data_IF_412422720574
#
_entry.id   IF_412422720574
#
_cell.length_a   1.000
_cell.length_b   1.000
_cell.length_c   1.000
_cell.angle_alpha   90.00
_cell.angle_beta   90.00
_cell.angle_gamma   90.00
#
_symmetry.space_group_name_H-M   'P 1'
#
loop_
_entity.id
_entity.type
_entity.pdbx_description
1 polymer ?
#
# COMPACT_ATOMS: atom_id res chain seq x y z
N UNK A 1 10.52 13.56 -2.69
CA UNK A 1 9.62 14.18 -2.38
C UNK A 1 10.14 14.73 -0.68
N UNK A 2 10.84 15.61 0.03
CA UNK A 2 11.60 15.54 0.72
C UNK A 2 10.31 15.98 2.31
N UNK A 3 10.56 15.04 2.84
CA UNK A 3 9.81 15.17 4.36
C UNK A 3 9.65 16.59 5.15
N UNK A 4 11.12 17.11 5.11
CA UNK A 4 11.44 18.62 6.00
C UNK A 4 10.67 19.66 4.78
N UNK A 5 10.01 19.47 3.63
CA UNK A 5 9.50 20.74 3.11
C UNK A 5 7.90 20.77 3.47
N UNK A 6 7.71 19.59 3.72
CA UNK A 6 5.93 19.06 4.10
C UNK A 6 6.02 19.43 5.28
N UNK A 7 7.10 19.51 6.10
CA UNK A 7 6.92 19.86 7.22
C UNK A 7 7.20 21.68 7.38
N UNK A 8 7.83 22.34 6.95
CA UNK A 8 8.10 23.59 6.76
C UNK A 8 6.53 23.99 6.38
N UNK A 9 5.85 23.77 5.46
CA UNK A 9 4.78 24.12 4.87
C UNK A 9 3.38 23.92 5.57
N UNK A 10 3.84 22.46 6.57
CA UNK A 10 2.67 22.92 7.81
C UNK A 10 3.08 23.72 9.02
N UNK A 11 4.43 23.85 9.17
CA UNK A 11 4.32 25.17 10.01
C UNK A 11 3.77 26.28 9.68
N UNK A 12 3.77 26.77 8.61
CA UNK A 12 3.94 27.93 7.77
C UNK A 12 1.61 28.25 8.03
N UNK A 13 1.20 27.01 7.96
CA UNK A 13 -0.34 26.48 7.72
C UNK A 13 -1.02 26.71 9.37
N UNK A 14 -0.01 26.73 10.08
CA UNK A 14 -0.13 27.14 11.55
C UNK A 14 -0.33 25.68 12.14
N UNK A 15 0.06 24.87 11.74
CA UNK A 15 -0.53 23.34 12.43
C UNK A 15 0.72 23.37 13.71
N UNK A 16 -0.10 22.67 14.95
CA UNK A 16 0.78 22.76 16.00
C UNK A 16 2.40 22.03 15.67
N UNK A 17 3.35 22.17 16.18
CA UNK A 17 4.64 21.46 16.30
C UNK A 17 4.44 19.54 16.87
N UNK A 18 3.45 19.19 17.62
CA UNK A 18 3.18 17.74 18.04
C UNK A 18 2.02 17.49 16.98
N UNK A 19 1.79 18.26 16.33
CA UNK A 19 0.60 17.31 14.92
C UNK A 19 1.84 16.61 14.19
N UNK A 20 2.56 17.86 13.82
CA UNK A 20 3.59 17.94 12.19
C UNK A 20 4.37 16.30 12.63
N UNK A 21 5.03 16.79 14.25
CA UNK A 21 6.00 15.34 14.63
C UNK A 21 4.76 13.90 14.36
N UNK A 22 3.76 14.20 14.97
CA UNK A 22 2.68 12.98 14.62
C UNK A 22 2.51 12.62 13.26
N UNK A 23 2.69 13.48 12.38
CA UNK A 23 2.06 13.23 10.72
C UNK A 23 3.25 12.88 9.98
N UNK A 24 4.56 13.47 10.23
CA UNK A 24 5.67 12.62 9.63
C UNK A 24 5.87 11.36 10.39
N UNK A 25 5.54 10.76 11.66
CA UNK A 25 6.10 9.68 11.88
C UNK A 25 4.69 8.56 11.26
N UNK A 26 3.61 9.43 11.07
CA UNK A 26 2.73 8.14 10.48
C UNK A 26 3.08 7.82 8.99
N UNK A 27 3.26 9.05 8.51
CA UNK A 27 3.99 9.19 7.12
C UNK A 27 5.15 7.69 6.77
N UNK A 28 6.45 8.30 7.80
CA UNK A 28 6.85 7.37 7.67
C UNK A 28 6.96 5.84 7.76
N UNK A 29 6.35 5.91 8.75
CA UNK A 29 5.46 4.02 9.39
C UNK A 29 4.45 3.69 8.10
N UNK A 30 4.04 4.29 7.32
CA UNK A 30 3.22 4.00 6.08
C UNK A 30 4.37 3.69 4.91
N UNK A 31 4.95 4.78 4.61
CA UNK A 31 6.10 4.44 3.28
C UNK A 31 6.91 2.90 3.83
N UNK A 32 7.36 3.03 5.25
CA UNK A 32 8.14 1.77 5.43
C UNK A 32 7.26 0.22 5.14
N UNK A 33 5.87 -0.06 5.78
CA UNK A 33 5.25 -0.90 5.54
C UNK A 33 4.59 -1.17 4.22
N UNK A 34 4.55 -0.05 3.26
CA UNK A 34 4.63 -0.34 1.88
C UNK A 34 5.74 -0.75 1.37
N UNK A 35 7.03 -0.16 1.67
CA UNK A 35 8.16 -0.96 0.99
C UNK A 35 8.29 -1.75 1.69
N UNK A 36 8.31 -2.50 2.70
CA UNK A 36 8.14 -3.99 3.08
C UNK A 36 7.62 -5.00 2.31
N UNK A 37 5.73 -4.53 2.13
CA UNK A 37 5.20 -5.05 1.92
C UNK A 37 5.18 -5.67 0.24
N UNK A 38 5.62 -4.75 -0.61
CA UNK A 38 6.75 -4.71 -1.96
C UNK A 38 8.21 -5.81 -2.17
N UNK A 39 8.83 -6.78 -0.98
CA UNK A 39 9.94 -6.76 -0.77
C UNK A 39 10.84 -5.84 -0.99
N UNK A 40 11.19 -4.51 -0.78
CA UNK A 40 12.28 -3.77 -1.57
C UNK A 40 13.59 -3.82 -0.08
N UNK A 41 12.72 -5.06 0.75
CA UNK A 41 13.97 -5.83 1.77
C UNK A 41 15.28 -6.01 0.94
N UNK A 42 15.05 -6.81 0.44
CA UNK A 42 16.26 -8.09 0.11
C UNK A 42 17.45 -7.48 -1.06
N UNK A 43 17.18 -6.11 -1.64
CA UNK A 43 18.00 -5.97 -2.52
C UNK A 43 18.93 -4.50 -2.07
N UNK A 44 18.18 -3.66 -1.52
CA UNK A 44 18.34 -2.44 -1.64
C UNK A 44 18.47 -1.97 -0.01
N UNK A 45 18.44 -2.97 1.42
CA UNK A 45 19.11 -2.69 2.47
C UNK A 45 18.20 -1.93 3.36
N UNK A 46 16.94 -1.52 2.90
CA UNK A 46 16.03 -0.25 3.40
C UNK A 46 15.81 -0.84 5.10
N UNK A 47 15.69 -2.49 5.77
CA UNK A 47 15.35 -2.42 7.03
C UNK A 47 16.54 -2.23 8.18
N UNK A 48 17.88 -2.01 7.22
CA UNK A 48 18.69 -0.88 8.17
C UNK A 48 18.78 0.23 8.59
N UNK A 49 18.13 0.82 7.52
CA UNK A 49 17.92 2.42 7.35
C UNK A 49 16.15 2.87 7.35
N UNK A 50 15.32 2.30 7.88
CA UNK A 50 14.05 2.22 7.79
C UNK A 50 13.81 3.95 8.11
N UNK A 51 12.99 4.90 7.62
CA UNK A 51 12.38 6.32 7.86
C UNK A 51 12.62 6.65 9.30
N UNK A 52 11.60 5.48 10.02
CA UNK A 52 11.28 5.56 11.55
C UNK A 52 12.71 5.29 12.36
N UNK A 53 13.55 4.34 11.67
CA UNK A 53 14.99 4.64 12.29
C UNK A 53 15.55 5.64 12.06
N UNK A 54 15.74 6.28 11.39
CA UNK A 54 16.74 7.27 10.28
C UNK A 54 15.29 8.80 11.43
N UNK A 55 14.42 8.66 11.58
CA UNK A 55 14.06 10.07 12.17
C UNK A 55 13.47 10.11 13.35
N UNK A 56 12.72 8.42 13.69
CA UNK A 56 12.17 8.40 15.23
C UNK A 56 13.16 7.32 16.15
N UNK A 57 14.31 6.82 15.77
CA UNK A 57 15.29 5.87 16.29
C UNK A 57 14.01 4.63 16.53
N UNK A 58 13.29 4.31 16.06
CA UNK A 58 12.37 3.15 16.55
C UNK A 58 12.27 2.26 15.35
N UNK A 59 12.38 0.52 15.69
CA UNK A 59 12.48 -0.10 14.55
C UNK A 59 10.96 -1.15 14.40
N UNK A 60 9.97 -0.04 15.49
CA UNK A 60 8.91 -1.26 15.04
C UNK A 60 7.74 0.11 15.33
N UNK A 61 7.37 0.57 14.41
CA UNK A 61 6.67 1.38 14.39
C UNK A 61 4.98 1.35 14.49
N UNK A 62 4.66 -0.05 14.40
CA UNK A 62 2.92 -0.34 13.89
C UNK A 62 2.04 -0.03 15.46
N UNK A 63 2.54 -0.34 16.67
CA UNK A 63 1.76 -0.36 17.46
C UNK A 63 1.66 1.08 18.34
N UNK A 64 2.54 2.15 17.82
CA UNK A 64 2.18 3.40 18.83
C UNK A 64 1.33 4.29 17.42
N UNK A 65 1.23 4.33 16.40
CA UNK A 65 0.52 4.67 15.21
C UNK A 65 -1.23 4.21 15.80
N UNK A 66 -1.44 3.27 16.49
CA UNK A 66 -2.45 3.03 17.12
C UNK A 66 -3.29 3.93 18.78
N UNK A 67 -1.13 4.04 19.60
CA UNK A 67 -1.86 4.62 20.87
C UNK A 67 -1.61 6.31 20.08
N UNK A 68 -1.49 6.24 19.44
CA UNK A 68 -1.92 7.92 18.51
C UNK A 68 -2.69 8.07 18.36
N UNK A 69 -3.51 7.23 17.85
CA UNK A 69 -5.06 7.58 17.30
C UNK A 69 -6.12 7.65 18.48
N UNK A 70 -5.88 6.98 19.58
CA UNK A 70 -6.73 7.32 20.15
C UNK A 70 -6.61 8.65 21.55
N UNK A 71 -5.20 8.74 21.23
CA UNK A 71 -4.92 10.29 21.59
C UNK A 71 -5.35 11.57 20.71
N UNK A 72 -5.56 11.41 19.99
CA UNK A 72 -6.03 12.22 18.63
C UNK A 72 -7.32 12.17 19.04
N UNK A 73 -8.37 11.15 19.15
CA UNK A 73 -9.67 10.79 19.29
C UNK A 73 -10.35 11.60 20.47
N UNK A 74 -9.32 11.77 21.47
CA UNK A 74 -9.61 13.06 22.34
C UNK A 74 -9.88 14.07 22.29
N UNK A 75 -9.30 14.74 21.51
CA UNK A 75 -9.33 16.07 20.90
C UNK A 75 -9.71 16.14 19.32
N UNK A 76 -10.63 15.34 18.56
CA UNK A 76 -10.69 15.33 17.44
C UNK A 76 -11.38 16.37 16.14
N UNK A 77 -11.84 17.43 16.65
CA UNK A 77 -11.58 18.50 16.50
C UNK A 77 -10.66 19.53 16.02
N UNK A 78 -9.83 19.05 17.09
CA UNK A 78 -8.47 19.85 16.59
C UNK A 78 -7.55 19.10 15.89
N UNK A 79 -7.60 17.64 15.77
CA UNK A 79 -6.53 17.15 14.75
C UNK A 79 -7.82 16.17 13.94
N UNK A 80 -8.57 16.84 13.22
CA UNK A 80 -9.24 16.46 12.15
C UNK A 80 -8.43 15.98 10.99
N UNK A 81 -7.64 16.98 10.50
CA UNK A 81 -6.73 16.73 9.29
C UNK A 81 -5.86 15.37 9.36
N UNK A 82 -5.37 15.26 10.90
CA UNK A 82 -4.48 14.20 10.81
C UNK A 82 -5.19 12.58 11.29
N UNK A 83 -6.40 13.02 11.85
CA UNK A 83 -7.33 11.79 12.04
C UNK A 83 -7.71 11.46 10.22
N UNK A 84 -8.02 12.15 9.20
CA UNK A 84 -8.51 12.04 7.90
C UNK A 84 -7.12 11.32 7.03
N UNK A 85 -5.79 12.05 7.33
CA UNK A 85 -4.49 11.53 6.93
C UNK A 85 -4.11 10.06 7.40
N UNK A 86 -4.59 9.85 8.50
CA UNK A 86 -4.26 8.52 9.26
C UNK A 86 -5.93 7.26 8.70
N UNK A 87 -6.52 7.60 8.50
CA UNK A 87 -7.48 7.03 7.26
C UNK A 87 -7.62 6.78 6.00
N UNK A 88 -7.06 7.39 5.66
CA UNK A 88 -6.75 7.66 4.46
C UNK A 88 -5.38 6.38 4.66
N UNK A 89 -4.29 6.48 5.25
CA UNK A 89 -3.16 5.20 5.60
C UNK A 89 -4.49 3.85 5.56
N UNK A 90 -5.12 3.87 6.47
CA UNK A 90 -5.67 2.47 6.77
C UNK A 90 -6.47 2.01 5.42
N UNK A 91 -6.92 3.01 4.89
CA UNK A 91 -7.48 2.52 3.40
C UNK A 91 -6.41 1.99 2.07
N UNK A 92 -5.52 2.52 2.33
CA UNK A 92 -4.64 2.23 1.27
C UNK A 92 -3.95 1.05 1.95
N UNK A 93 -3.99 0.64 2.46
CA UNK A 93 -3.45 -1.22 3.33
C UNK A 93 -2.78 -1.04 4.30
N UNK A 94 -2.55 -0.29 5.05
CA UNK A 94 -1.58 0.01 6.25
C UNK A 94 -2.26 -0.79 7.61
N UNK A 95 -1.80 -1.76 8.07
CA UNK A 95 -2.12 -2.63 8.56
C UNK A 95 -1.54 -2.61 9.97
N UNK A 96 -0.46 -2.33 10.32
CA UNK A 96 0.67 -2.14 11.60
C UNK A 96 0.35 -3.50 12.37
N UNK A 97 0.08 -3.43 13.61
CA UNK A 97 -0.43 -4.12 14.26
C UNK A 97 -1.40 -5.57 13.84
N UNK A 98 -1.84 -5.33 13.11
CA UNK A 98 -3.44 -6.12 12.55
C UNK A 98 -2.89 -7.09 11.56
N UNK A 99 -1.44 -6.83 11.18
CA UNK A 99 -0.93 -7.92 10.06
C UNK A 99 -0.80 -8.99 10.52
N UNK A 100 -0.88 -9.61 11.96
CA UNK A 100 -0.27 -10.74 12.21
C UNK A 100 -1.72 -12.20 12.29
N UNK A 101 -2.78 -11.34 12.66
CA UNK A 101 -4.04 -12.60 13.35
C UNK A 101 -4.72 -11.94 12.09
N UNK A 102 -5.18 -13.73 11.93
CA UNK A 102 -6.89 -13.85 11.27
C UNK A 102 -7.86 -13.38 11.95
N UNK A 103 -8.10 -13.33 13.33
CA UNK A 103 -9.20 -12.93 14.34
C UNK A 103 -8.91 -11.64 14.30
N UNK A 104 -8.04 -10.23 13.80
CA UNK A 104 -8.18 -8.92 14.45
C UNK A 104 -8.66 -8.23 13.46
N UNK A 105 -9.06 -8.95 12.49
CA UNK A 105 -9.79 -7.76 11.50
C UNK A 105 -11.04 -7.24 11.77
N UNK A 106 -12.23 -7.91 12.34
CA UNK A 106 -12.82 -7.20 12.88
C UNK A 106 -12.67 -6.11 13.89
N UNK A 107 -11.50 -5.66 14.73
CA UNK A 107 -11.46 -4.95 15.46
C UNK A 107 -10.77 -3.69 14.51
N UNK A 108 -9.51 -3.99 14.01
CA UNK A 108 -9.69 -3.01 12.44
C UNK A 108 -10.66 -2.84 11.85
N UNK A 109 -11.68 -3.65 11.66
CA UNK A 109 -12.47 -2.95 10.88
C UNK A 109 -13.33 -1.59 11.60
N UNK A 110 -13.81 -2.21 12.80
CA UNK A 110 -14.11 -1.52 13.93
C UNK A 110 -13.31 -0.10 14.40
N UNK A 111 -12.52 0.05 14.50
CA UNK A 111 -11.25 1.44 14.53
C UNK A 111 -12.21 2.02 13.04
N UNK A 112 -11.59 1.46 12.22
CA UNK A 112 -12.08 2.36 10.82
C UNK A 112 -13.28 2.89 10.67
N UNK A 113 -14.47 2.05 11.26
CA UNK A 113 -15.70 2.92 11.13
C UNK A 113 -15.61 3.63 12.67
N UNK A 114 -14.80 3.53 13.70
CA UNK A 114 -14.78 4.71 14.18
C UNK A 114 -14.49 6.03 13.93
N UNK A 115 -13.29 5.67 13.06
CA UNK A 115 -12.60 6.67 12.55
C UNK A 115 -13.44 7.45 11.52
N UNK A 116 -14.18 6.89 10.40
CA UNK A 116 -15.01 7.69 9.48
C UNK A 116 -16.50 7.75 10.32
N UNK A 117 -16.46 7.23 11.28
CA UNK A 117 -17.78 8.34 12.13
C UNK A 117 -17.74 9.83 12.44
N UNK A 118 -16.31 10.04 13.07
CA UNK A 118 -15.99 10.91 14.01
C UNK A 118 -15.37 11.67 12.83
N UNK A 119 -14.97 11.56 11.66
CA UNK A 119 -15.01 12.39 10.53
C UNK A 119 -16.10 13.00 9.89
N UNK A 120 -17.00 12.21 9.04
CA UNK A 120 -18.39 12.46 8.62
C UNK A 120 -19.21 13.55 10.01
N UNK A 121 -19.02 13.58 11.06
CA UNK A 121 -19.39 13.95 12.84
C UNK A 121 -19.13 15.54 12.48
N UNK A 122 -17.62 16.20 12.33
CA UNK A 122 -17.18 16.93 12.46
C UNK A 122 -17.06 17.35 10.74
N UNK A 123 -16.77 17.42 9.68
CA UNK A 123 -17.17 18.06 8.58
C UNK A 123 -18.58 18.26 8.55
N UNK A 124 -19.47 17.44 9.23
CA UNK A 124 -20.83 17.94 8.99
C UNK A 124 -21.04 17.32 6.99
N UNK A 125 -22.22 17.93 6.73
CA UNK A 125 -22.74 17.49 4.92
C UNK A 125 -21.91 18.17 4.15
N UNK A 126 -21.01 18.69 4.64
CA UNK A 126 -19.40 19.26 3.81
C UNK A 126 -18.90 17.68 2.64
N UNK A 127 -18.74 18.20 1.19
CA UNK A 127 -19.23 16.92 0.70
C UNK A 127 -17.40 16.29 0.86
N UNK A 128 -17.97 14.59 0.98
CA UNK A 128 -17.15 13.66 0.99
C UNK A 128 -16.10 14.16 -0.13
N UNK A 129 -14.58 13.55 0.61
CA UNK A 129 -13.44 13.36 -0.48
C UNK A 129 -13.79 12.27 -1.04
N UNK A 130 -14.74 11.97 -1.80
CA UNK A 130 -14.91 10.81 -2.83
C UNK A 130 -13.81 10.55 -3.77
N UNK A 131 -13.30 9.35 -2.68
CA UNK A 131 -12.49 8.05 -3.30
C UNK A 131 -12.73 7.36 -3.67
N UNK A 132 -14.12 7.17 -2.70
CA UNK A 132 -15.10 5.50 -2.56
C UNK A 132 -16.10 5.96 -2.48
N UNK A 133 -17.10 5.92 -3.68
CA UNK A 133 -18.67 6.51 -3.37
C UNK A 133 -19.58 4.74 -3.17
N UNK A 134 -19.57 4.82 -2.09
CA UNK A 134 -20.53 3.55 -1.61
C UNK A 134 -21.88 3.45 -1.97
N UNK A 135 -21.93 2.96 -2.96
CA UNK A 135 -23.41 2.19 -3.89
C UNK A 135 -23.67 1.30 -2.39
N UNK A 136 -24.99 1.20 -1.94
CA UNK A 136 -25.97 0.47 -1.13
C UNK A 136 -25.39 -0.62 -0.86
N UNK A 137 -25.14 -1.40 0.08
CA UNK A 137 -25.65 -2.33 0.79
C UNK A 137 -24.86 -3.86 -0.11
N UNK A 138 -24.36 -4.46 0.65
CA UNK A 138 -23.84 -5.88 0.41
C UNK A 138 -22.83 -6.33 1.55
N UNK A 139 -22.63 -7.00 2.19
CA UNK A 139 -21.75 -7.48 2.85
C UNK A 139 -20.59 -7.81 1.84
N UNK A 140 -19.47 -7.29 2.07
CA UNK A 140 -18.44 -7.60 1.19
C UNK A 140 -16.91 -7.73 2.04
N UNK A 141 -16.66 -8.74 2.94
CA UNK A 141 -15.52 -9.47 2.23
C UNK A 141 -14.58 -8.41 2.55
N UNK A 142 -13.34 -7.97 3.56
CA UNK A 142 -12.45 -7.43 2.85
C UNK A 142 -11.08 -8.54 2.61
N UNK A 143 -11.76 -8.77 1.48
CA UNK A 143 -10.32 -9.86 0.37
C UNK A 143 -10.32 -9.15 -0.94
N UNK A 144 -10.02 -7.85 -1.35
CA UNK A 144 -10.53 -7.66 -2.15
C UNK A 144 -8.36 -6.77 -2.75
N UNK A 145 -7.53 -6.42 -1.69
CA UNK A 145 -6.13 -6.42 -2.19
C UNK A 145 -5.68 -7.63 -2.73
N UNK A 146 -6.02 -8.71 -2.30
CA UNK A 146 -4.94 -10.12 -2.25
C UNK A 146 -5.12 -10.39 -4.10
N UNK A 147 -6.89 -10.44 -4.38
CA UNK A 147 -7.38 -11.08 -5.48
C UNK A 147 -6.95 -10.24 -7.21
N UNK A 148 -6.55 -9.13 -6.31
CA UNK A 148 -6.04 -8.07 -7.65
C UNK A 148 -4.86 -8.33 -7.92
N UNK A 149 -4.00 -8.40 -6.76
CA UNK A 149 -2.22 -8.76 -6.77
C UNK A 149 -2.17 -10.07 -7.45
N UNK A 150 -3.18 -11.42 -6.99
CA UNK A 150 -2.78 -12.46 -7.67
C UNK A 150 -3.46 -12.84 -9.05
N UNK A 151 -4.51 -11.91 -9.86
CA UNK A 151 -4.88 -12.13 -10.85
C UNK A 151 -3.49 -11.46 -11.71
N UNK A 152 -3.15 -10.34 -11.71
CA UNK A 152 -2.23 -9.65 -12.34
C UNK A 152 -0.91 -10.62 -12.26
N UNK A 153 -0.25 -11.35 -11.21
CA UNK A 153 0.68 -12.08 -10.48
C UNK A 153 0.37 -13.44 -12.22
N UNK A 154 -1.02 -14.03 -11.61
CA UNK A 154 -1.22 -14.94 -13.17
C UNK A 154 -1.19 -14.66 -14.43
N UNK A 155 -1.54 -13.78 -14.67
CA UNK A 155 -1.52 -13.05 -16.29
C UNK A 155 -0.36 -12.78 -16.32
N UNK A 156 0.57 -11.85 -15.47
CA UNK A 156 1.97 -12.09 -15.98
C UNK A 156 2.98 -13.74 -16.35
N UNK A 157 2.96 -14.60 -15.34
CA UNK A 157 3.11 -15.55 -15.74
C UNK A 157 3.01 -16.25 -16.86
N UNK A 158 1.22 -16.01 -17.33
CA UNK A 158 0.72 -16.61 -18.58
C UNK A 158 1.64 -16.23 -19.72
N UNK A 159 2.10 -14.71 -19.38
CA UNK A 159 2.69 -13.82 -20.86
C UNK A 159 3.80 -14.18 -21.00
N UNK A 160 4.73 -14.11 -19.67
CA UNK A 160 5.74 -14.73 -20.09
C UNK A 160 6.20 -16.05 -20.53
N UNK A 161 5.09 -17.07 -19.81
CA UNK A 161 5.11 -18.31 -20.54
C UNK A 161 5.16 -18.86 -22.24
N UNK A 162 3.80 -17.72 -22.67
CA UNK A 162 3.91 -17.56 -24.25
C UNK A 162 4.79 -16.39 -24.48
N UNK A 163 5.89 -15.70 -24.38
CA UNK A 163 6.77 -15.17 -25.00
C UNK A 163 7.60 -16.43 -25.26
N UNK A 164 8.19 -17.02 -23.76
CA UNK A 164 9.42 -18.22 -24.04
C UNK A 164 8.75 -19.27 -25.12
N UNK A 165 7.53 -19.65 -25.12
CA UNK A 165 6.74 -20.53 -26.38
C UNK A 165 7.19 -19.81 -27.54
N UNK A 166 7.01 -19.12 -28.00
CA UNK A 166 7.12 -18.10 -29.07
C UNK A 166 8.78 -17.89 -29.49
N UNK A 167 9.09 -17.65 -28.54
CA UNK A 167 10.56 -18.00 -29.04
C UNK A 167 10.62 -19.08 -29.29
N UNK A 168 10.61 -20.17 -28.25
CA UNK A 168 11.10 -21.54 -29.19
C UNK A 168 10.55 -22.06 -30.01
N UNK A 169 9.05 -22.18 -30.01
CA UNK A 169 8.39 -22.48 -31.68
C UNK A 169 9.76 -21.60 -32.95
N UNK A 170 9.80 -20.22 -32.66
CA UNK A 170 10.45 -19.41 -34.13
C UNK A 170 11.96 -20.08 -33.87
N UNK A 171 12.71 -20.41 -32.72
CA UNK A 171 13.72 -21.03 -32.80
C UNK A 171 13.77 -23.01 -33.43
N UNK A 172 12.57 -23.16 -33.13
CA UNK A 172 12.33 -24.80 -33.98
C UNK A 172 12.20 -24.58 -35.39
N UNK A 173 11.36 -22.91 -36.08
CA UNK A 173 10.89 -23.11 -37.34
C UNK A 173 12.07 -23.01 -37.95
N UNK A 174 13.13 -22.16 -38.18
CA UNK A 174 14.00 -21.84 -38.68
C UNK A 174 15.00 -23.07 -38.48
N UNK A 175 15.07 -24.04 -37.57
CA UNK A 175 15.74 -25.24 -37.76
C UNK A 175 15.21 -26.44 -39.09
N UNK A 176 14.00 -26.53 -39.07
CA UNK A 176 13.50 -27.41 -39.80
C UNK A 176 13.55 -26.99 -41.22
N UNK A 177 13.09 -25.68 -42.22
CA UNK A 177 13.85 -25.02 -43.25
C UNK A 177 15.32 -25.47 -43.70
N UNK A 178 16.30 -25.92 -42.91
CA UNK A 178 17.53 -26.26 -43.34
C UNK A 178 17.58 -27.77 -43.49
N UNK A 179 16.53 -28.39 -42.94
CA UNK A 179 16.49 -29.95 -42.88
C UNK A 179 15.40 -30.66 -44.39
N UNK A 180 14.69 -29.47 -44.83
CA UNK A 180 14.14 -29.95 -46.28
C UNK A 180 14.95 -29.60 -47.42
N UNK A 181 15.60 -28.39 -46.93
CA UNK A 181 16.57 -27.81 -48.81
C UNK A 181 17.68 -28.99 -48.66
N UNK A 182 18.40 -30.07 -47.35
CA UNK A 182 19.46 -30.65 -47.83
C UNK A 182 18.93 -32.19 -48.30
N UNK A 183 17.26 -32.09 -48.03
CA UNK A 183 16.89 -33.43 -48.77
C UNK A 183 16.28 -33.42 -49.90
N UNK A 184 16.12 -32.10 -50.65
CA UNK A 184 15.71 -32.21 -51.74
C UNK A 184 17.45 -31.61 -52.44
N UNK A 185 18.78 -31.39 -52.36
CA UNK A 185 19.83 -31.77 -52.66
C UNK A 185 20.37 -33.06 -52.73
N UNK A 186 19.98 -33.90 -52.00
CA UNK A 186 19.77 -35.52 -52.14
C UNK A 186 19.79 -36.44 -53.67
N UNK A 187 18.10 -35.97 -53.56
CA UNK A 187 17.39 -36.85 -54.32
C UNK A 187 16.97 -36.17 -56.10
N UNK A 188 18.01 -34.78 -55.88
CA UNK A 188 18.16 -34.31 -57.41
C UNK A 188 19.36 -34.38 -57.82
#
# INVERSE_FOLDING_TARGET
MDITSIEQQLQIQGYEPGAIVSFRYVLCTFIDETALGLGWDQDNGWVKQSLLVHFHNESWGGEKVFVLIERLLGEPKRYLDLIEFIYLCLCLGYRGRYKVSAGQNDEFNHLLRRLQKQIQQLRGNAKPIVLFEKGDNQQSRYRLGKRLGARYILIGTAVFALIIYSIYSSRLNYQTLSIVEQLNTLLG
#
